data_IF_424708992743
#
_entry.id   IF_424708992743
#
_cell.length_a   1.000
_cell.length_b   1.000
_cell.length_c   1.000
_cell.angle_alpha   90.00
_cell.angle_beta   90.00
_cell.angle_gamma   90.00
#
_symmetry.space_group_name_H-M   'P 1'
#
loop_
_entity.id
_entity.type
_entity.pdbx_description
1 polymer ?
#
# COMPACT_ATOMS: atom_id res chain seq x y z
N UNK A 1 6.16 8.22 -12.94
CA UNK A 1 5.07 7.66 -13.20
C UNK A 1 4.64 9.39 -13.34
N UNK A 2 3.77 9.10 -14.55
CA UNK A 2 2.82 10.16 -15.05
C UNK A 2 1.72 10.12 -13.90
N UNK A 3 0.10 10.83 -13.80
CA UNK A 3 -0.29 10.62 -13.65
C UNK A 3 -1.37 9.58 -13.33
N UNK A 4 -1.65 9.74 -15.14
CA UNK A 4 -2.90 8.25 -15.50
C UNK A 4 -1.86 7.19 -15.47
N UNK A 5 -0.62 6.83 -15.32
CA UNK A 5 -0.16 5.49 -14.43
C UNK A 5 -0.58 5.42 -13.20
N UNK A 6 -0.83 6.47 -12.09
CA UNK A 6 -0.92 6.33 -10.84
C UNK A 6 -2.10 6.13 -11.03
N UNK A 7 -3.33 7.03 -11.57
CA UNK A 7 -5.00 6.38 -11.33
C UNK A 7 -4.81 4.84 -11.80
N UNK A 8 -4.27 4.50 -12.90
CA UNK A 8 -4.45 3.20 -13.18
C UNK A 8 -4.22 1.80 -11.83
N UNK A 9 -2.94 2.29 -11.62
CA UNK A 9 -2.36 1.75 -10.37
C UNK A 9 -3.37 1.71 -9.20
N UNK A 10 -3.92 3.06 -9.23
CA UNK A 10 -4.92 3.42 -7.53
C UNK A 10 -6.09 2.47 -8.04
N UNK A 11 -6.83 2.43 -9.13
CA UNK A 11 -7.77 1.49 -9.47
C UNK A 11 -7.50 -0.15 -9.48
N UNK A 12 -6.72 -0.08 -9.99
CA UNK A 12 -6.12 -1.34 -10.03
C UNK A 12 -6.38 -2.09 -8.13
N UNK A 13 -5.33 -0.90 -7.20
CA UNK A 13 -5.42 -1.38 -5.90
C UNK A 13 -6.49 -1.49 -5.72
N UNK A 14 -7.62 -0.60 -5.58
CA UNK A 14 -8.88 -0.52 -4.56
C UNK A 14 -9.49 -1.48 -5.52
N UNK A 15 -9.34 -1.93 -6.70
CA UNK A 15 -10.32 -3.57 -6.91
C UNK A 15 -10.32 -4.43 -5.65
N UNK A 16 -8.73 -4.54 -6.00
CA UNK A 16 -7.76 -5.35 -5.53
C UNK A 16 -8.62 -5.53 -3.67
N UNK A 17 -8.79 -4.68 -3.20
CA UNK A 17 -8.76 -4.27 -2.14
C UNK A 17 -10.14 -4.30 -1.62
N UNK A 18 -11.34 -3.85 -2.59
CA UNK A 18 -12.55 -4.17 -2.36
C UNK A 18 -13.02 -5.44 -2.38
N UNK A 19 -12.37 -6.36 -2.88
CA UNK A 19 -12.79 -7.83 -3.19
C UNK A 19 -11.76 -9.08 -2.09
N UNK A 20 -11.44 -8.13 -1.10
CA UNK A 20 -10.56 -8.85 -0.15
C UNK A 20 -8.92 -9.69 -0.54
N UNK A 21 -8.60 -9.24 -1.99
CA UNK A 21 -7.61 -9.95 -2.59
C UNK A 21 -6.08 -9.40 -1.97
N UNK A 22 -6.07 -9.02 -0.80
CA UNK A 22 -5.04 -8.76 -0.03
C UNK A 22 -4.57 -9.10 1.14
N UNK A 23 -3.22 -8.79 1.40
CA UNK A 23 -2.80 -9.56 3.06
C UNK A 23 -1.62 -8.33 3.27
N UNK A 24 -1.62 -8.54 5.01
CA UNK A 24 -0.50 -7.61 5.20
C UNK A 24 0.49 -8.72 5.97
N UNK A 25 1.78 -7.89 5.63
CA UNK A 25 3.04 -8.83 6.26
C UNK A 25 3.33 -8.55 7.69
N UNK A 26 2.93 -9.77 8.90
CA UNK A 26 3.41 -9.53 10.21
C UNK A 26 4.91 -9.46 10.25
N UNK A 27 5.85 -8.30 10.17
CA UNK A 27 6.67 -8.20 10.51
C UNK A 27 7.03 -8.13 12.41
N UNK A 28 7.80 -9.45 12.69
CA UNK A 28 8.03 -9.16 14.04
C UNK A 28 8.36 -8.27 14.97
N UNK A 29 8.09 -7.56 15.55
CA UNK A 29 8.60 -6.45 16.26
C UNK A 29 7.45 -5.44 16.46
N UNK A 30 7.75 -4.54 17.74
CA UNK A 30 6.75 -3.58 17.96
C UNK A 30 5.46 -2.84 17.10
N UNK A 31 5.29 -3.50 15.86
CA UNK A 31 4.74 -2.16 14.67
C UNK A 31 3.33 -3.64 14.99
N UNK A 32 1.87 -2.90 15.80
CA UNK A 32 0.64 -3.49 15.60
C UNK A 32 0.49 -3.99 14.53
N UNK A 33 -0.24 -4.52 14.08
CA UNK A 33 -0.72 -5.34 12.71
C UNK A 33 -2.46 -4.24 12.36
N UNK A 34 -1.89 -3.83 11.02
CA UNK A 34 -3.10 -2.53 11.07
C UNK A 34 -4.26 -3.47 10.61
N UNK A 35 -5.84 -3.35 10.98
CA UNK A 35 -6.80 -3.78 10.69
C UNK A 35 -7.28 -4.01 9.53
N UNK A 36 -7.75 -5.16 9.11
CA UNK A 36 -8.64 -4.91 7.60
C UNK A 36 -9.19 -4.00 7.41
N UNK A 37 -9.45 -3.94 8.19
CA UNK A 37 -11.06 -2.95 8.29
C UNK A 37 -10.76 -1.56 7.97
N UNK A 38 -9.59 -0.89 8.22
CA UNK A 38 -9.11 0.00 8.48
C UNK A 38 -8.19 0.45 7.06
N UNK A 39 -8.06 -0.80 6.60
CA UNK A 39 -7.05 -0.86 5.00
C UNK A 39 -8.24 -0.55 3.98
N UNK A 40 -9.58 -1.49 3.98
CA UNK A 40 -10.74 -1.36 3.63
C UNK A 40 -11.19 0.50 3.66
N UNK A 41 -10.89 1.22 4.58
CA UNK A 41 -11.38 2.25 4.69
C UNK A 41 -10.53 3.67 4.21
N UNK A 42 -9.10 3.61 4.27
CA UNK A 42 -7.78 4.58 3.58
C UNK A 42 -7.49 3.66 2.41
N UNK A 43 -7.78 2.49 1.68
CA UNK A 43 -7.02 2.98 0.15
C UNK A 43 -8.24 3.21 -0.49
N UNK A 44 -9.36 3.21 -0.47
CA UNK A 44 -10.44 4.13 -1.15
C UNK A 44 -10.28 5.88 -1.50
N UNK A 45 -9.75 6.27 -0.55
CA UNK A 45 -9.91 7.87 -0.67
C UNK A 45 -8.53 7.98 -0.81
N UNK A 46 -6.93 6.79 -1.21
CA UNK A 46 -6.27 7.16 -1.99
C UNK A 46 -6.41 8.27 -3.04
N UNK A 47 -5.16 9.10 -3.59
CA UNK A 47 -5.34 10.03 -4.62
C UNK A 47 -3.88 9.96 -5.25
N UNK A 48 -4.21 10.49 -6.04
CA UNK A 48 -2.77 10.63 -6.61
C UNK A 48 -1.26 11.52 -6.25
N UNK A 49 -2.04 12.43 -5.28
CA UNK A 49 -0.75 13.40 -5.08
C UNK A 49 -0.39 12.61 -3.21
N UNK A 50 -0.82 11.28 -3.24
CA UNK A 50 -0.61 10.56 -1.75
C UNK A 50 0.36 9.50 -2.82
N UNK A 51 0.80 9.29 -4.07
CA UNK A 51 2.15 8.95 -4.39
C UNK A 51 3.71 9.25 -4.29
N UNK A 52 3.92 8.67 -3.79
CA UNK A 52 5.53 9.20 -3.06
C UNK A 52 6.60 8.59 -4.28
N UNK A 53 6.88 7.12 -4.52
CA UNK A 53 7.67 6.61 -5.10
C UNK A 53 7.12 5.03 -5.59
N UNK A 54 7.69 4.90 -6.51
CA UNK A 54 7.91 3.45 -7.18
C UNK A 54 9.62 2.97 -7.35
N UNK A 55 9.31 2.00 -6.12
CA UNK A 55 10.90 1.50 -6.22
C UNK A 55 11.35 0.18 -6.51
N UNK A 56 12.41 -0.78 -6.14
CA UNK A 56 12.49 -2.27 -6.55
C UNK A 56 12.40 -2.91 -5.38
N UNK A 57 11.98 -4.57 -5.18
CA UNK A 57 12.32 -4.72 -4.16
C UNK A 57 13.20 -5.57 -4.13
N UNK A 58 14.60 -4.74 -3.76
CA UNK A 58 15.61 -5.47 -3.82
C UNK A 58 16.65 -6.38 -3.01
N UNK A 59 15.58 -6.73 -1.90
CA UNK A 59 15.69 -7.68 -1.31
C UNK A 59 14.41 -8.62 -1.19
N UNK A 60 13.84 -8.50 -2.62
CA UNK A 60 12.97 -9.93 -2.74
C UNK A 60 12.71 -10.21 -4.21
N UNK A 61 11.59 -10.52 -5.04
CA UNK A 61 11.96 -11.36 -6.49
C UNK A 61 12.28 -9.63 -7.45
N UNK A 62 12.61 -8.75 -7.21
CA UNK A 62 13.07 -7.41 -8.36
C UNK A 62 11.87 -7.08 -8.76
N UNK A 63 10.14 -7.20 -8.19
CA UNK A 63 9.24 -6.48 -8.28
C UNK A 63 9.31 -5.58 -7.78
N UNK A 64 8.23 -4.18 -8.63
CA UNK A 64 8.04 -3.11 -8.24
C UNK A 64 7.26 -2.70 -6.60
N UNK A 65 7.78 -2.31 -6.05
CA UNK A 65 7.20 -1.58 -4.80
C UNK A 65 6.63 -0.13 -5.23
N UNK A 66 5.64 -0.14 -4.55
CA UNK A 66 4.74 1.22 -4.51
C UNK A 66 4.88 2.10 -2.88
N UNK A 67 4.87 3.05 -2.98
CA UNK A 67 4.82 3.85 -1.66
C UNK A 67 3.86 5.23 -1.66
N UNK A 68 2.69 4.85 -0.89
CA UNK A 68 2.04 6.17 -0.73
C UNK A 68 2.21 6.80 1.02
N UNK A 69 2.25 8.47 1.24
CA UNK A 69 1.85 8.77 1.90
C UNK A 69 0.49 9.91 1.91
N UNK A 70 -0.29 9.69 2.98
CA UNK A 70 -1.52 9.91 2.48
C UNK A 70 -1.10 11.65 3.44
N UNK A 71 -1.86 12.83 2.71
CA UNK A 71 -1.57 13.91 3.19
C UNK A 71 -2.61 14.42 4.02
N UNK A 72 -3.67 14.62 3.73
CA UNK A 72 -5.10 14.97 4.32
C UNK A 72 -5.37 13.72 5.15
N UNK A 73 -5.93 14.38 6.77
CA UNK A 73 -6.37 13.85 7.62
C UNK A 73 -5.78 12.79 8.84
N UNK A 74 -5.83 11.69 8.76
CA UNK A 74 -5.12 11.22 9.54
C UNK A 74 -3.66 10.47 8.52
N UNK A 75 -2.12 10.37 8.38
CA UNK A 75 -1.55 10.41 7.50
C UNK A 75 -1.21 9.11 7.63
N UNK A 76 -1.39 8.35 6.38
CA UNK A 76 -0.65 6.78 6.43
C UNK A 76 0.62 6.17 5.98
N UNK A 77 1.51 5.74 6.45
CA UNK A 77 2.65 5.47 4.88
C UNK A 77 2.44 3.97 5.03
N UNK A 78 1.93 3.97 3.69
CA UNK A 78 1.39 2.61 2.35
C UNK A 78 2.59 2.06 1.83
N UNK A 79 3.20 1.07 2.20
CA UNK A 79 4.21 0.40 1.23
C UNK A 79 3.30 -1.12 0.58
N UNK A 80 3.08 -0.89 -0.67
CA UNK A 80 2.39 -2.40 -1.16
C UNK A 80 3.32 -2.64 -2.54
N UNK A 81 2.81 -4.12 -3.15
CA UNK A 81 3.53 -4.63 -4.22
C UNK A 81 2.21 -5.83 -4.74
N UNK A 82 2.11 -5.86 -5.79
CA UNK A 82 1.14 -7.00 -6.39
C UNK A 82 2.05 -8.52 -6.49
N UNK A 83 1.10 -9.26 -5.81
CA UNK A 83 2.07 -10.50 -6.20
C UNK A 83 0.78 -11.94 -7.06
N UNK A 84 1.50 -12.25 -7.36
CA UNK A 84 0.70 -13.57 -7.91
C UNK A 84 0.52 -15.08 -6.97
N UNK A 85 -0.06 -15.45 -6.65
CA UNK A 85 -0.05 -16.53 -5.99
C UNK A 85 -1.30 -17.71 -6.16
N UNK A 86 -0.39 -18.82 -6.82
CA UNK A 86 -1.64 -20.05 -7.39
C UNK A 86 -2.55 -19.72 -7.95
N UNK A 87 -2.07 -18.68 -9.31
CA UNK A 87 -2.73 -17.73 -10.68
C UNK A 87 -4.03 -17.60 -10.00
N UNK A 88 -3.27 -16.50 -8.18
CA UNK A 88 -4.39 -15.27 -8.16
C UNK A 88 -3.76 -14.18 -7.46
N UNK A 89 -4.35 -13.00 -8.18
CA UNK A 89 -3.20 -11.91 -7.84
C UNK A 89 -3.48 -11.09 -6.95
N UNK A 90 -3.00 -10.52 -5.81
CA UNK A 90 -3.24 -10.05 -4.35
C UNK A 90 -2.09 -8.86 -4.55
N UNK A 91 -2.69 -7.96 -3.19
CA UNK A 91 -1.80 -7.12 -2.45
C UNK A 91 -1.07 -7.86 -1.52
N UNK A 92 0.05 -7.41 -1.88
CA UNK A 92 0.99 -7.49 -0.58
C UNK A 92 1.14 -6.43 0.06
N UNK A 93 0.56 -5.84 0.83
CA UNK A 93 0.82 -4.57 1.36
C UNK A 93 2.04 -5.18 2.89
N UNK A 94 3.54 -4.56 2.33
CA UNK A 94 4.54 -4.51 3.25
C UNK A 94 4.73 -3.97 4.13
N UNK A 95 4.28 -2.62 4.23
CA UNK A 95 4.46 -1.92 5.65
C UNK A 95 2.53 -0.75 5.35
N UNK A 96 2.32 -0.85 6.25
CA UNK A 96 0.71 0.13 6.66
C UNK A 96 0.34 0.28 7.69
N UNK A 97 1.01 1.58 8.02
CA UNK A 97 1.27 2.27 9.59
C UNK A 97 0.71 3.39 9.78
N UNK A 98 0.65 4.01 10.62
CA UNK A 98 0.17 5.90 10.66
C UNK A 98 1.73 6.32 10.17
N UNK A 99 1.60 7.34 9.10
CA UNK A 99 3.05 7.80 9.53
C UNK A 99 3.26 8.84 10.73
N UNK A 100 3.91 8.22 11.84
CA UNK A 100 3.95 8.57 12.86
C UNK A 100 4.58 10.72 12.07
N UNK A 101 3.86 11.42 13.00
CA UNK A 101 4.07 12.85 12.66
C UNK A 101 5.62 12.65 13.67
N UNK A 102 6.67 12.69 12.88
CA UNK A 102 8.11 12.82 13.17
C UNK A 102 7.84 14.59 13.75
N UNK A 103 7.70 14.39 15.20
CA UNK A 103 8.19 15.84 16.07
C UNK A 103 9.05 16.65 14.67
N UNK A 104 9.23 17.66 15.11
CA UNK A 104 9.78 18.97 14.38
C UNK A 104 11.41 18.76 14.76
#
# INVERSE_FOLDING_TARGET
MTNEEIEELLSHLKELVARDAFYTVLRGGRKVAIKNELIKKVVPSLKVSDFNKKELDYNGSGEYIFVFITQEGMKFYIKFKFVFNKGKEKVKFISFHYAELRNA
#
